data_IF_293862633471
#
_entry.id   IF_293862633471
#
_cell.length_a   1.000
_cell.length_b   1.000
_cell.length_c   1.000
_cell.angle_alpha   90.00
_cell.angle_beta   90.00
_cell.angle_gamma   90.00
#
_symmetry.space_group_name_H-M   'P 1'
#
loop_
_entity.id
_entity.type
_entity.pdbx_description
1 polymer ?
#
# COMPACT_ATOMS: atom_id res chain seq x y z
N UNK A 1 1.31 -15.86 -11.69
CA UNK A 1 2.46 -15.02 -10.69
C UNK A 1 2.26 -14.59 -9.82
N UNK A 2 2.08 -14.71 -8.54
CA UNK A 2 1.77 -12.97 -7.45
C UNK A 2 3.09 -12.26 -7.37
N UNK A 3 2.89 -12.09 -7.33
CA UNK A 3 3.79 -9.86 -6.67
C UNK A 3 3.78 -9.83 -5.68
N UNK A 4 4.84 -9.92 -5.00
CA UNK A 4 4.55 -8.75 -3.22
C UNK A 4 5.28 -7.65 -3.57
N UNK A 5 4.70 -6.92 -3.22
CA UNK A 5 4.83 -4.82 -3.60
C UNK A 5 5.17 -4.83 -1.94
N UNK A 6 6.21 -4.26 -1.62
CA UNK A 6 6.49 -3.47 -0.18
C UNK A 6 6.99 -2.14 -0.68
N UNK A 7 6.27 -1.15 0.21
CA UNK A 7 5.97 0.56 0.21
C UNK A 7 6.43 0.73 1.02
N UNK A 8 7.47 1.65 1.43
CA UNK A 8 6.93 2.85 2.69
C UNK A 8 5.83 3.64 2.46
N UNK A 9 5.20 3.94 3.47
CA UNK A 9 4.08 4.92 3.62
C UNK A 9 4.45 5.83 4.87
N UNK A 10 3.43 6.88 4.70
CA UNK A 10 3.31 8.04 5.83
C UNK A 10 2.42 7.36 6.51
N UNK A 11 1.28 6.26 6.26
CA UNK A 11 0.21 5.91 6.89
C UNK A 11 0.01 5.82 8.01
N UNK A 12 -0.75 6.49 9.35
CA UNK A 12 -1.14 6.24 10.83
C UNK A 12 -2.07 5.39 10.81
N UNK A 13 -2.51 5.13 12.08
CA UNK A 13 -3.33 4.75 12.66
C UNK A 13 -4.64 5.69 12.41
N UNK A 14 -5.18 6.61 12.19
CA UNK A 14 -5.63 8.22 11.41
C UNK A 14 -6.13 7.98 10.04
N UNK A 15 -5.09 7.86 9.27
CA UNK A 15 -5.46 7.93 8.28
C UNK A 15 -5.57 6.47 7.62
N UNK A 16 -5.25 5.08 8.10
CA UNK A 16 -5.48 3.85 7.58
C UNK A 16 -7.27 3.33 7.46
N UNK A 17 -7.86 3.96 8.17
CA UNK A 17 -9.16 4.06 7.59
C UNK A 17 -9.52 4.43 6.48
N UNK A 18 -8.94 5.42 5.46
CA UNK A 18 -8.49 6.19 4.31
C UNK A 18 -8.17 5.36 3.07
N UNK A 19 -7.34 4.64 3.77
CA UNK A 19 -6.32 3.53 2.56
C UNK A 19 -7.11 2.78 2.70
N UNK A 20 -7.50 1.71 3.28
CA UNK A 20 -8.18 0.51 3.64
C UNK A 20 -8.95 0.34 2.21
N UNK A 21 -10.10 1.92 2.40
CA UNK A 21 -11.07 1.18 1.25
C UNK A 21 -10.84 1.78 -0.44
N UNK A 22 -9.85 2.36 -0.50
CA UNK A 22 -8.75 2.70 -1.89
C UNK A 22 -7.89 1.03 -2.08
N UNK A 23 -7.34 0.50 -1.13
CA UNK A 23 -6.62 -0.50 -1.46
C UNK A 23 -7.63 -2.09 -1.61
N UNK A 24 -8.94 -1.84 -1.36
CA UNK A 24 -10.02 -3.04 -1.59
C UNK A 24 -10.63 -2.60 -2.52
N UNK A 25 -10.73 -2.00 -2.98
CA UNK A 25 -11.50 -1.02 -4.27
C UNK A 25 -10.61 -1.81 -5.19
N UNK A 26 -9.58 -2.13 -5.43
CA UNK A 26 -8.07 -2.61 -6.35
C UNK A 26 -8.70 -4.58 -6.37
N UNK A 27 -9.57 -4.60 -7.00
CA UNK A 27 -9.90 -6.03 -7.17
C UNK A 27 -8.36 -6.82 -7.73
N UNK A 28 -7.72 -6.38 -8.33
CA UNK A 28 -6.36 -7.07 -8.38
C UNK A 28 -5.18 -7.66 -7.34
N UNK A 29 -6.05 -6.84 -5.88
CA UNK A 29 -5.14 -7.19 -4.54
C UNK A 29 -6.03 -8.22 -4.05
N UNK A 30 -4.99 -9.36 -3.62
CA UNK A 30 -5.49 -10.45 -3.46
C UNK A 30 -5.75 -9.99 -1.52
N UNK A 31 -4.20 -9.60 -1.29
CA UNK A 31 -3.98 -9.43 0.29
C UNK A 31 -3.53 -8.14 -0.20
N UNK A 32 -3.29 -7.62 1.38
CA UNK A 32 -2.10 -6.34 2.25
C UNK A 32 -2.13 -6.78 3.48
N UNK A 33 -1.39 -6.21 4.10
CA UNK A 33 -0.64 -5.93 5.15
C UNK A 33 -0.47 -4.86 5.98
N UNK A 34 -0.69 -4.07 6.83
CA UNK A 34 -0.36 -2.80 7.10
C UNK A 34 1.08 -3.16 8.53
N UNK A 35 2.26 -3.19 8.70
CA UNK A 35 3.06 -3.31 9.42
C UNK A 35 3.01 -1.52 9.94
N UNK A 36 2.54 -1.41 10.63
CA UNK A 36 2.48 -0.11 11.97
C UNK A 36 3.11 -0.56 13.05
N UNK A 37 3.62 -1.67 13.39
CA UNK A 37 4.37 -2.12 14.95
C UNK A 37 5.87 -1.64 14.68
N UNK A 38 6.35 -1.19 12.70
CA UNK A 38 7.47 -0.52 13.20
C UNK A 38 7.34 0.92 12.80
N UNK A 39 8.00 1.62 13.44
CA UNK A 39 8.41 3.20 12.75
C UNK A 39 7.93 3.39 11.28
N UNK A 40 8.95 2.68 10.65
CA UNK A 40 8.96 2.26 9.33
C UNK A 40 7.27 2.50 8.38
N UNK A 41 6.24 1.94 9.16
CA UNK A 41 5.05 2.37 8.54
C UNK A 41 4.85 1.32 7.14
N UNK A 42 5.56 0.32 7.09
CA UNK A 42 5.51 -0.47 5.87
C UNK A 42 3.98 -1.54 5.35
N UNK A 43 4.00 -1.14 4.22
CA UNK A 43 2.47 -1.55 3.08
C UNK A 43 3.25 -2.96 2.80
N UNK A 44 2.98 -3.96 2.99
CA UNK A 44 2.89 -5.20 1.87
C UNK A 44 1.82 -4.96 1.14
N UNK A 45 1.59 -5.50 -0.35
CA UNK A 45 0.63 -5.90 -0.79
C UNK A 45 0.98 -6.90 -1.83
N UNK A 46 0.45 -7.97 -1.77
CA UNK A 46 0.25 -9.11 -2.46
C UNK A 46 -0.86 -8.98 -3.74
N UNK A 47 -0.29 -8.83 -5.12
CA UNK A 47 -1.12 -8.97 -6.06
C UNK A 47 -0.53 -9.63 -7.57
N UNK A 48 -1.63 -10.24 -8.33
CA UNK A 48 -1.46 -10.83 -9.97
C UNK A 48 -1.05 -9.78 -10.68
N UNK A 49 -1.49 -8.50 -10.74
CA UNK A 49 -1.54 -7.84 -11.96
C UNK A 49 -1.47 -6.46 -12.12
N UNK A 50 -1.25 -5.78 -10.70
CA UNK A 50 -1.15 -4.59 -10.52
C UNK A 50 0.12 -4.56 -10.16
N UNK A 51 0.43 -3.09 -10.84
CA UNK A 51 1.79 -2.34 -10.95
C UNK A 51 2.23 -1.30 -9.69
N UNK A 52 2.99 -1.54 -8.93
CA UNK A 52 3.54 -0.80 -7.44
C UNK A 52 2.97 1.13 -8.48
N UNK A 53 3.36 1.63 -9.10
CA UNK A 53 3.34 2.78 -9.35
C UNK A 53 1.81 3.07 -9.29
N UNK A 54 0.78 2.59 -9.79
CA UNK A 54 -0.92 2.55 -9.70
C UNK A 54 -0.90 2.75 -7.98
N UNK A 55 -0.84 1.92 -6.99
CA UNK A 55 -0.75 2.06 -5.83
C UNK A 55 -0.38 3.39 -4.92
N UNK A 56 1.13 3.86 -5.99
CA UNK A 56 1.71 4.96 -5.45
C UNK A 56 1.06 6.50 -5.41
N UNK A 57 -0.05 6.32 -6.96
CA UNK A 57 -0.40 7.12 -7.06
C UNK A 57 -1.73 7.71 -6.60
N UNK A 58 -2.41 6.53 -5.93
CA UNK A 58 -3.65 6.29 -5.28
C UNK A 58 -3.05 6.73 -4.12
N UNK A 59 -2.28 6.36 -3.56
CA UNK A 59 -1.69 6.99 -1.77
C UNK A 59 -1.28 8.83 -2.08
N UNK A 60 -0.26 9.04 -3.12
CA UNK A 60 -0.59 10.64 -3.40
C UNK A 60 -1.30 11.15 -3.46
N UNK A 61 -2.63 11.00 -3.92
CA UNK A 61 -3.96 11.40 -4.56
C UNK A 61 -4.58 11.41 -3.15
N UNK A 62 -4.25 10.97 -2.25
CA UNK A 62 -4.85 11.01 -1.19
C UNK A 62 -4.20 12.28 0.48
N UNK A 63 -3.17 12.50 -0.44
CA UNK A 63 -1.83 13.26 0.23
C UNK A 63 -1.24 12.39 1.23
N UNK A 64 -0.61 11.29 1.37
CA UNK A 64 0.07 10.31 1.98
C UNK A 64 1.48 9.78 0.95
N UNK A 65 2.39 10.11 1.89
CA UNK A 65 3.55 9.41 1.05
C UNK A 65 3.60 8.43 1.07
N UNK A 66 3.89 7.40 -0.07
CA UNK A 66 4.30 6.23 -0.25
C UNK A 66 5.44 6.04 -1.63
N UNK A 67 6.24 4.82 -1.27
CA UNK A 67 7.20 4.75 -2.15
C UNK A 67 7.74 3.41 -1.81
N UNK A 68 7.53 2.70 -2.85
CA UNK A 68 7.83 1.20 -3.93
C UNK A 68 9.45 1.29 -3.07
N UNK A 69 9.55 0.04 -1.89
CA UNK A 69 10.68 -0.42 -1.52
C UNK A 69 11.44 -1.78 -2.26
N UNK A 70 12.43 -1.43 -3.31
CA UNK A 70 12.78 -2.29 -4.48
C UNK A 70 14.09 -3.07 -3.30
N UNK A 71 13.78 -4.03 -3.20
CA UNK A 71 15.03 -4.67 -2.33
C UNK A 71 15.94 -5.56 -3.54
#
# INVERSE_FOLDING_TARGET
MRTVLVFKTSVTFETMPLVKPVLDKLELIEKWNFDLEDCDRILRVETVCIQATVIMEKMKSLGLFCEELED
#
